data_IF_713388162693
#
_entry.id   IF_713388162693
#
_cell.length_a   1.000
_cell.length_b   1.000
_cell.length_c   1.000
_cell.angle_alpha   90.00
_cell.angle_beta   90.00
_cell.angle_gamma   90.00
#
_symmetry.space_group_name_H-M   'P 1'
#
loop_
_entity.id
_entity.type
_entity.pdbx_description
1 polymer ?
#
# COMPACT_ATOMS: atom_id res chain seq x y z
N UNK A 1 4.25 -5.01 -25.83
CA UNK A 1 3.47 -4.68 -24.99
C UNK A 1 3.92 -4.70 -23.34
N UNK A 2 3.73 -3.33 -23.05
CA UNK A 2 4.17 -3.01 -21.86
C UNK A 2 3.28 -3.42 -20.85
N UNK A 3 2.84 -4.77 -20.30
CA UNK A 3 2.42 -5.30 -19.66
C UNK A 3 2.08 -3.92 -17.94
N UNK A 4 1.56 -2.56 -18.07
CA UNK A 4 1.65 -1.59 -16.91
C UNK A 4 0.35 -2.76 -15.83
N UNK A 5 0.78 -2.44 -14.32
CA UNK A 5 0.24 -2.68 -13.10
C UNK A 5 -1.42 -2.49 -13.09
N UNK A 6 -2.14 -2.40 -14.61
CA UNK A 6 -3.62 -2.31 -14.48
C UNK A 6 -4.07 -3.40 -15.28
N UNK A 7 -3.06 -4.70 -15.71
CA UNK A 7 -3.45 -5.77 -16.30
C UNK A 7 -3.58 -6.75 -15.26
N UNK A 8 -4.81 -7.23 -15.14
CA UNK A 8 -5.20 -7.98 -14.16
C UNK A 8 -4.45 -9.72 -14.18
N UNK A 9 -3.24 -9.83 -13.69
CA UNK A 9 -2.56 -11.13 -13.53
C UNK A 9 -3.16 -11.89 -12.57
N UNK A 10 -3.69 -13.22 -13.30
CA UNK A 10 -4.32 -14.51 -12.36
C UNK A 10 -2.59 -14.91 -11.38
N UNK A 11 -3.72 -14.47 -10.14
CA UNK A 11 -2.46 -15.28 -8.75
C UNK A 11 -1.35 -14.06 -8.38
N UNK A 12 -1.32 -13.10 -9.04
CA UNK A 12 -0.36 -11.97 -8.45
C UNK A 12 0.02 -11.60 -7.15
N UNK A 13 -1.26 -11.09 -6.68
CA UNK A 13 -1.40 -11.07 -5.30
C UNK A 13 -0.38 -12.08 -4.01
N UNK A 14 -0.92 -13.21 -4.44
CA UNK A 14 -0.61 -14.31 -3.91
C UNK A 14 1.24 -14.19 -4.11
N UNK A 15 1.31 -14.41 -5.53
CA UNK A 15 2.70 -14.58 -5.92
C UNK A 15 3.25 -13.45 -5.01
N UNK A 16 3.38 -12.34 -4.80
CA UNK A 16 3.97 -10.78 -4.66
C UNK A 16 3.76 -10.96 -2.77
N UNK A 17 2.85 -12.36 -2.18
CA UNK A 17 3.24 -12.14 -0.89
C UNK A 17 3.78 -12.95 -0.51
N UNK A 18 3.99 -14.59 -1.56
CA UNK A 18 5.42 -15.10 -0.83
C UNK A 18 6.88 -14.28 -1.52
N UNK A 19 6.57 -13.72 -2.52
CA UNK A 19 7.91 -12.54 -2.72
C UNK A 19 8.35 -11.83 -1.01
N UNK A 20 7.76 -10.82 -0.73
CA UNK A 20 7.38 -10.61 0.26
C UNK A 20 7.87 -11.32 1.52
N UNK A 21 7.41 -12.47 1.43
CA UNK A 21 7.61 -13.26 3.30
C UNK A 21 8.77 -14.22 3.17
N UNK A 22 9.33 -14.38 1.42
CA UNK A 22 11.16 -14.58 1.13
C UNK A 22 11.91 -13.72 1.85
N UNK A 23 11.27 -12.20 1.77
CA UNK A 23 12.63 -11.21 1.69
C UNK A 23 13.21 -10.66 0.49
N UNK A 24 12.35 -11.32 -0.93
CA UNK A 24 12.77 -10.89 -2.51
C UNK A 24 11.90 -9.51 -2.94
N UNK A 25 11.06 -9.49 -2.47
CA UNK A 25 10.56 -7.92 -2.34
C UNK A 25 9.78 -6.99 -1.29
N UNK A 26 10.29 -5.97 -0.84
CA UNK A 26 10.12 -4.79 0.04
C UNK A 26 9.04 -4.30 -0.41
N UNK A 27 8.12 -4.39 0.65
CA UNK A 27 7.43 -2.77 0.50
C UNK A 27 8.06 -1.72 0.96
N UNK A 28 7.97 -0.51 0.12
CA UNK A 28 8.71 0.74 0.61
C UNK A 28 7.21 1.65 1.21
N UNK A 29 7.12 1.95 2.42
CA UNK A 29 6.26 2.17 3.18
C UNK A 29 6.44 3.82 3.44
N UNK A 30 6.02 4.63 2.77
CA UNK A 30 6.15 6.17 2.79
C UNK A 30 5.59 6.81 3.90
N UNK A 31 4.46 6.82 4.56
CA UNK A 31 3.82 7.21 5.85
C UNK A 31 2.82 5.98 6.23
N UNK A 32 2.59 5.88 7.26
CA UNK A 32 1.14 5.50 7.99
C UNK A 32 0.84 6.38 8.98
N UNK A 33 -0.82 6.26 8.70
CA UNK A 33 -1.91 7.14 9.18
C UNK A 33 -3.15 6.28 10.59
N UNK A 34 -3.08 6.84 11.11
CA UNK A 34 -4.15 6.24 12.19
C UNK A 34 -5.74 6.08 10.94
N UNK A 35 -6.64 5.28 11.23
CA UNK A 35 -7.54 5.03 10.82
C UNK A 35 -8.82 6.81 10.53
N UNK A 36 -8.34 7.11 11.82
CA UNK A 36 -8.71 8.44 12.59
C UNK A 36 -8.46 9.69 11.20
N UNK A 37 -7.22 9.34 10.50
CA UNK A 37 -6.49 10.61 9.90
C UNK A 37 -6.76 10.32 8.32
N UNK A 38 -7.20 8.63 7.92
CA UNK A 38 -7.68 8.79 6.69
C UNK A 38 -8.11 9.94 5.75
N UNK A 39 -8.50 11.23 6.15
CA UNK A 39 -8.32 12.21 5.38
C UNK A 39 -7.10 12.84 4.70
N UNK A 40 -6.40 13.00 5.90
CA UNK A 40 -5.17 13.59 5.23
C UNK A 40 -3.98 12.69 4.93
N UNK A 41 -4.26 11.10 5.23
CA UNK A 41 -3.54 10.41 3.85
C UNK A 41 -3.98 10.07 2.75
N UNK A 42 -5.45 10.75 2.30
CA UNK A 42 -5.66 10.54 0.79
C UNK A 42 -5.06 12.26 0.57
N UNK A 43 -5.50 13.15 1.07
CA UNK A 43 -4.77 14.61 1.18
C UNK A 43 -3.08 14.45 0.78
N UNK A 44 -2.28 13.98 1.81
CA UNK A 44 -1.49 13.47 1.50
C UNK A 44 -0.93 12.95 0.41
N UNK A 45 -1.74 11.69 -0.46
CA UNK A 45 -1.28 11.24 -1.52
C UNK A 45 -1.58 11.81 -2.97
N UNK A 46 -2.65 12.53 -2.89
CA UNK A 46 -2.93 13.63 -3.94
C UNK A 46 -2.13 14.93 -3.77
N UNK A 47 -1.76 15.54 -2.64
CA UNK A 47 -0.94 17.11 -3.17
C UNK A 47 0.78 16.28 -3.12
N UNK A 48 0.73 15.41 -2.73
CA UNK A 48 2.21 14.94 -2.83
C UNK A 48 2.51 13.69 -3.74
N UNK A 49 4.32 13.64 -4.74
CA UNK A 49 4.77 12.69 -4.98
C UNK A 49 4.86 11.70 -4.19
N UNK A 50 4.25 11.18 -3.30
CA UNK A 50 4.50 9.97 -2.72
C UNK A 50 5.33 8.91 -3.02
N UNK A 51 6.12 8.77 -2.71
CA UNK A 51 7.39 7.85 -3.03
C UNK A 51 7.31 6.17 -3.14
N UNK A 52 6.39 6.00 -1.85
CA UNK A 52 5.61 4.54 -1.79
C UNK A 52 4.60 4.65 -1.23
N UNK A 53 4.04 3.33 -0.58
CA UNK A 53 2.54 3.25 -0.11
C UNK A 53 2.18 3.81 1.44
N UNK A 54 1.09 4.59 1.17
CA UNK A 54 0.83 4.99 2.11
C UNK A 54 -0.20 4.04 2.83
N UNK A 55 -0.08 4.30 4.51
CA UNK A 55 -0.77 2.65 4.95
C UNK A 55 -1.61 3.94 6.10
N UNK A 56 -3.09 2.99 5.88
CA UNK A 56 -3.84 3.44 6.57
C UNK A 56 -4.09 2.34 8.30
N UNK A 57 -3.79 2.47 9.30
CA UNK A 57 -3.79 1.71 10.39
C UNK A 57 -5.51 1.25 10.68
N UNK A 58 -5.54 0.07 10.94
CA UNK A 58 -6.79 -0.45 11.29
C UNK A 58 -6.88 -0.42 13.10
N UNK A 59 -6.69 1.15 13.51
CA UNK A 59 -6.48 1.16 15.04
C UNK A 59 -7.67 2.13 15.53
N UNK A 60 -8.70 1.03 15.47
CA UNK A 60 -10.32 1.62 15.41
C UNK A 60 -10.49 1.30 17.42
N UNK A 61 -10.54 2.03 17.86
CA UNK A 61 -10.59 2.00 19.13
C UNK A 61 -12.32 0.55 19.48
N UNK A 62 -12.12 -0.49 19.99
CA UNK A 62 -13.39 -1.00 20.15
C UNK A 62 -13.39 -0.96 21.60
N UNK A 63 -14.74 -0.13 21.88
CA UNK A 63 -15.25 -0.03 22.88
C UNK A 63 -15.52 -1.11 24.18
#
# INVERSE_FOLDING_TARGET
>A
MYAGAFTRQPDYLQYAKELVEAGTLRVYIDSVYSASETAEAIRYLLSSHASGKVVVATDFQTS
#
